data_IF_320373790372
#
_entry.id   IF_320373790372
#
_cell.length_a   1.000
_cell.length_b   1.000
_cell.length_c   1.000
_cell.angle_alpha   90.00
_cell.angle_beta   90.00
_cell.angle_gamma   90.00
#
_symmetry.space_group_name_H-M   'P 1'
#
loop_
_entity.id
_entity.type
_entity.pdbx_description
1 polymer ?
#
# COMPACT_ATOMS: atom_id res chain seq x y z
N UNK A 1 -4.92 4.71 -17.82
CA UNK A 1 -4.62 4.59 -16.83
C UNK A 1 -3.64 4.81 -15.89
N UNK A 2 -4.11 5.52 -14.85
CA UNK A 2 -2.81 6.33 -14.52
C UNK A 2 -1.47 5.88 -13.53
N UNK A 3 -0.55 5.66 -14.12
CA UNK A 3 0.02 4.89 -12.86
C UNK A 3 -0.07 4.95 -10.99
N UNK A 4 -0.30 3.50 -10.45
CA UNK A 4 -0.60 4.04 -8.48
C UNK A 4 0.79 4.48 -8.38
N UNK A 5 0.75 5.88 -7.57
CA UNK A 5 1.97 6.51 -7.53
C UNK A 5 2.51 5.69 -5.76
N UNK A 6 3.61 6.07 -5.37
CA UNK A 6 3.99 5.70 -3.76
C UNK A 6 3.15 6.81 -2.76
N UNK A 7 2.99 8.41 -3.69
CA UNK A 7 2.34 9.12 -2.92
C UNK A 7 0.87 8.97 -2.39
N UNK A 8 -0.40 8.55 -3.51
CA UNK A 8 -0.94 7.66 -3.83
C UNK A 8 -1.38 6.79 -2.56
N UNK A 9 -0.04 5.83 -2.61
CA UNK A 9 -0.19 4.12 -1.65
C UNK A 9 0.13 4.68 -0.38
N UNK A 10 0.58 5.68 -0.12
CA UNK A 10 0.46 6.12 1.13
C UNK A 10 -0.50 6.90 2.05
N UNK A 11 -1.03 7.99 1.22
CA UNK A 11 -2.53 8.41 1.50
C UNK A 11 -3.44 7.26 2.32
N UNK A 12 -3.56 6.01 0.76
CA UNK A 12 -4.23 5.30 1.17
C UNK A 12 -4.06 4.20 2.48
N UNK A 13 -3.10 4.15 2.70
CA UNK A 13 -2.71 3.35 3.52
C UNK A 13 -1.64 3.69 4.81
N UNK A 14 -1.91 4.68 5.07
CA UNK A 14 -1.06 5.74 5.93
C UNK A 14 -1.59 5.34 7.55
N UNK A 15 -3.75 5.27 7.84
CA UNK A 15 -4.32 5.21 8.67
C UNK A 15 -3.74 3.39 8.86
N UNK A 16 -2.86 2.65 8.14
CA UNK A 16 -2.91 1.20 8.72
C UNK A 16 -1.80 1.09 9.69
N UNK A 17 -0.69 2.26 9.57
CA UNK A 17 0.36 2.04 9.88
C UNK A 17 0.52 3.02 11.69
N UNK A 18 -0.21 1.76 12.26
CA UNK A 18 0.49 2.65 14.05
C UNK A 18 1.30 2.05 14.88
N UNK A 19 1.68 1.34 15.99
CA UNK A 19 2.54 0.91 16.88
C UNK A 19 3.10 -0.43 16.23
N UNK A 20 2.57 -0.65 15.54
CA UNK A 20 2.71 -2.71 15.11
C UNK A 20 2.41 -2.63 13.61
N UNK A 21 3.52 -3.90 13.35
CA UNK A 21 3.72 -4.24 12.19
C UNK A 21 2.25 -4.84 11.25
N UNK A 22 2.41 -4.20 9.84
CA UNK A 22 0.90 -4.47 9.37
C UNK A 22 0.74 -5.28 8.32
N UNK A 23 0.02 -6.28 8.33
CA UNK A 23 -0.47 -7.19 6.75
C UNK A 23 -0.80 -6.35 5.90
N UNK A 24 -0.41 -7.15 4.65
CA UNK A 24 -0.59 -7.25 3.57
C UNK A 24 -2.58 -7.07 3.37
N UNK A 25 -3.12 -7.67 3.99
CA UNK A 25 -4.41 -7.63 4.53
C UNK A 25 -5.08 -6.56 5.02
N UNK A 26 -4.34 -6.07 5.61
CA UNK A 26 -4.77 -4.73 6.95
C UNK A 26 -4.70 -3.66 6.26
N UNK A 27 -3.41 -3.74 4.97
CA UNK A 27 -3.14 -2.36 4.34
C UNK A 27 -4.58 -2.29 3.15
N UNK A 28 -4.56 -3.59 2.66
CA UNK A 28 -5.87 -3.94 1.62
C UNK A 28 -7.68 -3.19 2.72
N UNK A 29 -7.30 -3.75 3.79
CA UNK A 29 -8.27 -2.73 4.40
C UNK A 29 -8.64 -1.21 4.38
N UNK A 30 -7.49 -0.92 5.35
CA UNK A 30 -7.27 0.62 5.09
C UNK A 30 -7.84 1.35 3.49
N UNK A 31 -6.76 0.90 2.68
CA UNK A 31 -7.07 1.28 1.69
C UNK A 31 -8.63 1.73 0.99
N UNK A 32 -9.47 0.19 1.35
CA UNK A 32 -10.91 0.31 1.31
C UNK A 32 -11.50 1.15 1.89
N UNK A 33 -11.21 1.13 3.18
CA UNK A 33 -11.79 2.44 4.00
C UNK A 33 -11.75 3.79 3.38
N UNK A 34 -10.34 4.02 2.85
CA UNK A 34 -10.06 5.08 2.46
C UNK A 34 -10.47 5.58 0.96
N UNK A 35 -11.07 4.71 0.45
CA UNK A 35 -11.81 4.93 -0.92
C UNK A 35 -10.93 4.31 -1.87
N UNK A 36 -9.90 4.29 -2.24
CA UNK A 36 -8.75 4.26 -2.69
C UNK A 36 -9.05 3.55 -4.14
N UNK A 37 -8.47 4.17 -5.11
CA UNK A 37 -8.95 3.47 -6.63
C UNK A 37 -8.67 2.10 -6.50
N UNK A 38 -9.17 1.31 -7.44
CA UNK A 38 -9.07 0.21 -7.70
C UNK A 38 -7.83 -0.61 -7.92
N UNK A 39 -6.78 0.12 -8.75
CA UNK A 39 -5.56 -0.02 -9.53
C UNK A 39 -4.68 -0.42 -8.20
N UNK A 40 -4.69 0.64 -6.89
CA UNK A 40 -4.47 0.33 -5.94
C UNK A 40 -4.43 -0.84 -4.87
N UNK A 41 -6.16 -0.90 -4.74
CA UNK A 41 -6.11 -2.53 -4.43
C UNK A 41 -5.41 -3.44 -5.14
N UNK A 42 -5.52 -3.33 -6.02
CA UNK A 42 -4.70 -4.56 -7.08
C UNK A 42 -3.36 -4.61 -6.79
N UNK A 43 -2.96 -3.50 -6.66
CA UNK A 43 -1.37 -3.34 -6.36
C UNK A 43 -1.04 -4.08 -4.91
N UNK A 44 -2.14 -3.45 -3.71
CA UNK A 44 -1.77 -4.29 -2.75
C UNK A 44 -2.24 -5.58 -2.63
N UNK A 45 -2.84 -6.21 -3.64
CA UNK A 45 -3.09 -7.55 -3.57
C UNK A 45 -1.91 -8.64 -4.18
N UNK A 46 -0.95 -8.15 -5.06
CA UNK A 46 -0.02 -8.40 -5.00
C UNK A 46 1.06 -8.87 -4.25
N UNK A 47 1.33 -8.32 -3.11
CA UNK A 47 1.64 -8.14 -2.11
C UNK A 47 1.80 -10.25 -1.47
N UNK A 48 2.78 -10.19 -1.06
CA UNK A 48 2.41 -11.73 -0.24
C UNK A 48 1.80 -11.89 0.81
N UNK A 49 0.25 -12.41 1.44
CA UNK A 49 -0.04 -12.47 2.35
C UNK A 49 0.35 -12.65 3.77
N UNK A 50 1.69 -13.47 4.06
CA UNK A 50 2.17 -13.64 5.28
C UNK A 50 3.20 -12.44 5.12
N UNK A 51 3.73 -11.53 4.71
CA UNK A 51 4.56 -9.86 4.54
C UNK A 51 3.96 -9.35 5.41
N UNK A 52 4.64 -8.59 6.68
CA UNK A 52 4.49 -7.79 7.75
C UNK A 52 5.32 -6.61 7.26
N UNK A 53 5.07 -5.57 7.46
CA UNK A 53 5.29 -4.43 7.15
C UNK A 53 5.24 -3.41 8.07
N UNK A 54 6.55 -2.82 8.69
CA UNK A 54 6.61 -2.22 9.80
C UNK A 54 6.59 -0.82 9.85
N UNK A 55 6.66 -0.39 8.50
CA UNK A 55 7.05 0.60 7.75
C UNK A 55 6.30 0.79 6.47
N UNK A 56 5.42 1.92 5.72
CA UNK A 56 5.70 2.22 4.50
C UNK A 56 6.78 2.23 3.66
N UNK A 57 7.92 2.25 4.31
CA UNK A 57 9.50 2.30 3.12
C UNK A 57 9.48 1.23 2.94
N UNK A 58 9.26 -0.22 3.82
CA UNK A 58 9.32 -1.80 3.44
C UNK A 58 8.49 -2.20 2.58
N UNK A 59 7.15 -1.38 1.73
CA UNK A 59 6.34 -1.52 0.90
C UNK A 59 7.11 -1.03 -0.87
N UNK A 60 8.13 -0.21 -0.70
CA UNK A 60 8.95 0.27 -1.56
C UNK A 60 9.91 -0.80 -1.96
N UNK A 61 10.74 -1.77 -1.04
CA UNK A 61 11.25 -2.90 -1.31
C UNK A 61 10.31 -3.71 -2.05
N UNK A 62 9.34 -4.15 -2.30
CA UNK A 62 7.90 -5.14 -2.89
C UNK A 62 8.08 -3.96 -4.49
N UNK A 63 7.77 -2.98 -4.00
CA UNK A 63 7.13 -2.29 -5.28
C UNK A 63 8.98 -1.55 -5.99
N UNK A 64 9.52 -1.62 -6.14
CA UNK A 64 10.83 -0.83 -6.24
C UNK A 64 10.80 0.18 -7.97
N UNK A 65 9.73 0.01 -8.61
CA UNK A 65 9.42 -0.02 -10.30
C UNK A 65 8.75 1.59 -10.06
N UNK A 66 7.79 1.70 -8.96
CA UNK A 66 6.67 2.11 -8.16
C UNK A 66 7.22 3.75 -8.47
N UNK A 67 6.34 4.91 -9.69
CA UNK A 67 6.67 6.40 -9.68
C UNK A 67 6.16 7.21 -8.32
N UNK A 68 7.12 7.68 -7.79
CA UNK A 68 6.97 8.60 -6.62
C UNK A 68 5.63 9.50 -6.83
N UNK A 69 5.73 10.66 -7.98
CA UNK A 69 4.35 11.13 -8.42
C UNK A 69 4.13 11.30 -9.73
N UNK A 70 3.07 11.66 -10.11
CA UNK A 70 2.70 12.06 -11.71
C UNK A 70 3.01 13.53 -12.02
#
# INVERSE_FOLDING_TARGET
MDPVTRLELVRAISSAFGSTSVSSTQLIEAARTAHARKEVLETLSQVDPDASFRTVRDLWTVFPEMPVDV
#
